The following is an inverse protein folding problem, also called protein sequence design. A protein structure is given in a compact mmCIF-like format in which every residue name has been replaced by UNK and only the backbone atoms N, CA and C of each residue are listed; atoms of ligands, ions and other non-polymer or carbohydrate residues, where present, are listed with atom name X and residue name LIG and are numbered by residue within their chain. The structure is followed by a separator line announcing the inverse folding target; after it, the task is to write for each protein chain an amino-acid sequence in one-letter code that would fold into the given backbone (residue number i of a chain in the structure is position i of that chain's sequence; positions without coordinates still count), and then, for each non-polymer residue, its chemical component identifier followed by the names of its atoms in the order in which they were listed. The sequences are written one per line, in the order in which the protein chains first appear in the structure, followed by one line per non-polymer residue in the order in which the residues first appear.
data_IF_733234547472
#
_entry.id   IF_733234547472
#
_cell.length_a   1.000
_cell.length_b   1.000
_cell.length_c   1.000
_cell.angle_alpha   90.00
_cell.angle_beta   90.00
_cell.angle_gamma   90.00
#
_symmetry.space_group_name_H-M   'P 1'
#
loop_
_entity.id
_entity.type
_entity.pdbx_description
1 polymer ?
#
# COMPACT_ATOMS: atom_id res chain seq x y z
N UNK A 1 -3.54 25.03 57.51
CA UNK A 1 -4.31 24.54 56.68
C UNK A 1 -4.27 25.15 55.28
N UNK A 2 -3.12 24.24 54.24
CA UNK A 2 -3.46 23.07 53.75
C UNK A 2 -3.89 23.20 52.15
N UNK A 3 -3.51 23.90 50.81
CA UNK A 3 -3.89 23.12 49.96
C UNK A 3 -2.54 23.06 49.02
N UNK A 4 -1.78 22.20 49.31
CA UNK A 4 -0.27 21.79 49.02
C UNK A 4 -0.84 21.54 46.72
N UNK A 5 0.12 22.42 46.11
CA UNK A 5 -0.19 22.15 44.66
C UNK A 5 -0.24 20.48 43.97
N UNK A 6 -0.90 19.77 43.63
CA UNK A 6 -0.84 18.49 43.09
C UNK A 6 0.28 18.46 41.90
N UNK A 7 1.14 17.90 41.88
CA UNK A 7 2.47 17.40 41.00
C UNK A 7 1.08 17.20 39.86
N UNK A 8 1.39 17.67 39.18
CA UNK A 8 1.14 17.01 37.78
C UNK A 8 1.95 15.62 37.84
N UNK A 9 1.60 14.32 37.83
CA UNK A 9 1.92 13.34 37.24
C UNK A 9 2.23 13.63 36.38
N UNK A 10 4.04 12.95 36.06
CA UNK A 10 4.74 13.15 34.71
C UNK A 10 3.72 11.79 34.27
N UNK A 11 3.55 12.48 33.06
CA UNK A 11 2.63 11.27 32.30
C UNK A 11 3.69 10.46 31.51
N UNK A 12 3.40 9.14 32.38
CA UNK A 12 4.38 7.92 31.89
C UNK A 12 4.29 7.55 30.31
N UNK A 13 5.20 7.17 30.17
CA UNK A 13 5.91 7.29 28.69
C UNK A 13 4.50 6.60 27.84
N UNK A 14 3.91 7.47 27.25
CA UNK A 14 3.26 7.36 26.05
C UNK A 14 4.32 6.66 25.37
N UNK A 15 4.26 5.52 25.00
CA UNK A 15 5.05 4.21 24.05
C UNK A 15 4.93 5.15 22.84
N UNK A 16 5.27 5.61 21.81
CA UNK A 16 4.59 6.75 21.06
C UNK A 16 4.63 5.90 19.80
N UNK A 17 3.69 5.27 19.50
CA UNK A 17 3.07 4.58 18.24
C UNK A 17 3.59 5.02 16.84
N UNK A 18 4.00 6.18 16.92
CA UNK A 18 5.47 6.95 16.14
C UNK A 18 6.38 6.15 16.33
N UNK A 19 7.03 6.38 17.47
CA UNK A 19 8.68 5.82 17.67
C UNK A 19 8.25 3.90 17.26
N UNK A 20 7.01 3.43 17.80
CA UNK A 20 7.14 1.87 17.28
C UNK A 20 6.84 1.72 16.42
N UNK A 21 6.38 2.34 15.28
CA UNK A 21 6.42 1.86 14.03
C UNK A 21 7.85 2.70 12.72
N UNK A 22 8.29 3.41 13.48
CA UNK A 22 9.11 3.69 13.21
C UNK A 22 10.61 3.23 13.35
N UNK A 23 10.84 3.03 14.50
CA UNK A 23 11.61 1.90 15.16
C UNK A 23 11.43 0.17 14.19
N UNK A 24 10.61 0.23 13.67
CA UNK A 24 10.34 -1.14 13.10
C UNK A 24 10.72 -0.82 11.59
N UNK A 25 10.41 0.40 10.89
CA UNK A 25 10.91 0.86 9.71
C UNK A 25 12.64 0.91 9.71
N UNK A 26 13.00 1.39 10.90
CA UNK A 26 14.65 1.11 10.66
C UNK A 26 15.05 0.40 10.94
N UNK A 27 14.22 -0.78 11.90
CA UNK A 27 14.81 -2.49 12.02
C UNK A 27 14.68 -3.20 10.90
N UNK A 28 13.73 -3.01 9.72
CA UNK A 28 13.64 -3.39 8.50
C UNK A 28 14.95 -2.82 7.48
N UNK A 29 14.88 -1.16 7.27
CA UNK A 29 16.03 -0.36 6.80
C UNK A 29 17.28 -0.85 7.02
N UNK A 30 18.08 -1.46 8.22
CA UNK A 30 19.18 -1.91 8.73
C UNK A 30 19.54 -3.23 8.28
N UNK A 31 18.36 -4.11 8.33
CA UNK A 31 18.45 -5.53 7.46
C UNK A 31 18.43 -5.88 6.17
N UNK A 32 18.37 -4.30 5.52
CA UNK A 32 18.88 -3.97 3.99
C UNK A 32 17.56 -4.08 3.07
N UNK A 33 16.12 -4.26 4.16
CA UNK A 33 14.95 -3.71 3.30
C UNK A 33 14.36 -3.03 3.50
N UNK A 34 13.99 -2.47 2.26
CA UNK A 34 13.29 -1.30 2.32
C UNK A 34 11.83 -1.62 2.43
N UNK A 35 10.94 -0.85 3.20
CA UNK A 35 9.63 -1.41 3.38
C UNK A 35 8.66 -1.20 2.91
N UNK A 36 9.11 -0.04 2.24
CA UNK A 36 8.44 0.53 1.17
C UNK A 36 8.59 0.29 -0.62
N UNK A 37 9.72 -0.76 -0.64
CA UNK A 37 9.96 -1.08 -1.81
C UNK A 37 10.15 -2.55 -1.90
N UNK A 38 8.91 -3.09 -2.29
CA UNK A 38 7.98 -4.25 -2.43
C UNK A 38 9.47 -5.38 -1.95
N UNK A 39 9.26 -6.37 -1.36
CA UNK A 39 10.43 -7.52 -1.19
C UNK A 39 9.68 -8.22 -2.11
N UNK A 40 10.14 -8.66 -3.49
CA UNK A 40 10.05 -9.67 -4.25
C UNK A 40 10.79 -10.75 -3.79
N UNK A 41 9.73 -12.03 -3.14
CA UNK A 41 10.58 -13.13 -2.85
C UNK A 41 10.46 -13.32 -1.42
N UNK A 42 9.23 -14.39 -1.38
CA UNK A 42 8.97 -15.99 -0.52
C UNK A 42 7.97 -16.35 -0.79
N UNK A 43 8.51 -17.74 -0.93
CA UNK A 43 7.56 -19.15 -1.05
C UNK A 43 6.38 -18.57 -1.86
N UNK A 44 6.11 -19.77 -2.69
CA UNK A 44 4.71 -20.03 -3.24
C UNK A 44 3.91 -20.41 -2.32
N UNK A 45 3.98 -20.61 -1.20
CA UNK A 45 2.76 -20.69 -0.07
C UNK A 45 2.31 -19.49 0.41
N UNK A 46 3.00 -17.93 0.37
CA UNK A 46 2.79 -16.57 0.37
C UNK A 46 1.69 -16.21 -0.88
N UNK A 47 0.58 -15.71 -0.26
CA UNK A 47 0.07 -15.01 -1.03
C UNK A 47 0.35 -13.90 -1.36
N UNK A 48 0.20 -13.99 -3.25
CA UNK A 48 0.20 -12.63 -4.06
C UNK A 48 0.20 -11.25 -2.73
N UNK A 49 0.95 -10.58 -2.77
CA UNK A 49 0.62 -9.28 -1.54
C UNK A 49 -0.14 -8.43 -2.39
N UNK A 50 -1.22 -8.49 -2.23
CA UNK A 50 -2.38 -7.20 -2.50
C UNK A 50 -2.93 -6.09 -1.53
N UNK A 51 -2.93 -5.27 -1.80
CA UNK A 51 -3.64 -4.66 -0.80
C UNK A 51 -4.26 -4.73 0.16
N UNK A 52 -3.78 -4.74 1.55
CA UNK A 52 -4.89 -5.21 2.40
C UNK A 52 -6.37 -4.61 2.37
N UNK A 53 -7.40 -5.51 2.66
CA UNK A 53 -8.62 -5.35 2.77
C UNK A 53 -9.35 -5.64 4.16
N UNK A 54 -10.13 -4.80 4.32
CA UNK A 54 -10.87 -5.03 5.29
C UNK A 54 -12.34 -6.02 4.99
N UNK A 55 -12.12 -7.14 5.52
CA UNK A 55 -12.44 -8.83 5.19
C UNK A 55 -14.45 -8.46 5.79
N UNK A 56 -14.79 -7.63 6.26
CA UNK A 56 -16.15 -7.11 6.44
C UNK A 56 -17.24 -5.81 6.10
N UNK A 57 -15.75 -5.17 5.45
CA UNK A 57 -16.14 -4.01 4.23
C UNK A 57 -16.12 -3.67 3.12
N UNK A 58 -14.99 -4.85 2.39
CA UNK A 58 -14.33 -4.68 1.38
C UNK A 58 -13.34 -3.30 1.34
N UNK A 59 -13.44 -2.57 1.73
CA UNK A 59 -12.24 -1.23 2.07
C UNK A 59 -11.11 -1.62 1.81
N UNK A 60 -10.08 -0.98 1.32
CA UNK A 60 -8.81 -1.05 1.21
C UNK A 60 -8.03 -0.47 2.30
N UNK A 61 -7.18 -1.06 2.89
CA UNK A 61 -6.72 0.00 4.04
C UNK A 61 -5.26 1.00 3.41
N UNK A 62 -4.91 2.06 3.67
CA UNK A 62 -3.91 2.93 3.28
C UNK A 62 -3.09 3.76 4.18
N UNK A 63 -2.11 4.41 3.36
CA UNK A 63 -1.10 5.01 4.03
C UNK A 63 -0.22 3.77 4.77
N UNK A 64 0.03 4.58 6.13
CA UNK A 64 1.42 3.18 6.51
C UNK A 64 0.29 2.40 6.71
N UNK A 65 -0.70 1.81 7.20
CA UNK A 65 -1.09 0.74 7.23
C UNK A 65 -0.63 -0.40 6.41
N UNK A 66 -0.77 0.06 4.84
CA UNK A 66 -0.60 -0.72 3.75
C UNK A 66 1.35 -1.54 4.33
N UNK A 67 2.35 -0.72 4.74
CA UNK A 67 3.50 -1.05 5.18
C UNK A 67 3.18 -2.01 6.42
N UNK A 68 2.64 -1.71 7.36
CA UNK A 68 1.99 -2.85 9.01
C UNK A 68 1.52 -3.97 8.46
N UNK A 69 0.57 -3.83 7.55
CA UNK A 69 -0.15 -5.22 7.37
C UNK A 69 0.56 -5.99 6.54
N UNK A 70 1.61 -5.59 5.30
CA UNK A 70 2.15 -6.16 4.27
C UNK A 70 3.82 -6.77 5.57
N UNK A 71 4.32 -6.09 6.47
CA UNK A 71 5.21 -6.53 7.39
C UNK A 71 4.63 -7.78 7.89
N UNK A 72 3.30 -7.78 8.50
CA UNK A 72 2.69 -8.58 8.95
C UNK A 72 2.61 -9.79 8.22
N UNK A 73 2.29 -9.89 7.28
CA UNK A 73 2.02 -11.13 6.19
C UNK A 73 2.94 -11.95 5.82
N UNK A 74 4.63 -10.96 5.84
CA UNK A 74 5.82 -11.41 5.54
C UNK A 74 6.40 -12.23 6.27
N UNK A 75 6.24 -11.54 8.02
CA UNK A 75 6.83 -11.84 8.76
C UNK A 75 5.92 -13.29 9.47
N UNK A 76 4.91 -13.46 9.14
CA UNK A 76 4.23 -14.48 9.68
C UNK A 76 3.71 -15.48 8.73
N UNK A 77 3.57 -15.21 6.97
CA UNK A 77 3.43 -15.74 6.19
C UNK A 77 1.77 -16.29 5.94
N UNK A 78 1.56 -15.07 6.47
CA UNK A 78 -0.18 -15.35 5.90
C UNK A 78 -0.43 -15.27 4.58
N UNK A 79 -1.55 -16.76 4.16
CA UNK A 79 -1.90 -16.52 3.23
C UNK A 79 -3.09 -15.85 2.28
N UNK A 80 -3.44 -14.74 3.31
CA UNK A 80 -4.05 -13.94 2.50
C UNK A 80 -3.95 -12.68 2.81
N UNK A 81 -4.63 -11.37 2.14
CA UNK A 81 -4.49 -10.08 2.64
C UNK A 81 -6.17 -9.60 3.21
N UNK A 82 -6.43 -10.51 3.69
CA UNK A 82 -7.73 -10.13 4.18
C UNK A 82 -7.72 -9.87 6.05
N UNK A 83 -8.26 -8.60 6.21
CA UNK A 83 -8.16 -8.49 7.65
C UNK A 83 -9.33 -7.79 8.33
N UNK A 84 -9.40 -8.21 9.61
CA UNK A 84 -10.85 -7.95 10.80
C UNK A 84 -10.36 -7.44 11.89
N UNK A 85 -11.11 -6.90 12.41
CA UNK A 85 -11.53 -6.59 13.81
C UNK A 85 -11.59 -8.00 14.73
N UNK A 86 -11.59 -8.03 16.18
CA UNK A 86 -12.14 -9.37 17.13
C UNK A 86 -13.53 -9.16 16.41
N UNK A 87 -14.20 -7.85 16.84
CA UNK A 87 -15.76 -7.93 16.91
C UNK A 87 -16.35 -8.17 15.53
N UNK A 88 -15.42 -7.79 14.74
CA UNK A 88 -16.16 -8.25 12.88
C UNK A 88 -15.89 -9.71 12.73
N UNK A 89 -14.81 -10.49 13.35
CA UNK A 89 -14.62 -11.74 13.02
C UNK A 89 -16.15 -12.65 13.43
N UNK A 90 -16.34 -12.16 14.67
CA UNK A 90 -17.38 -12.49 15.47
C UNK A 90 -18.91 -12.21 15.14
N UNK A 91 -18.56 -11.06 13.94
CA UNK A 91 -20.20 -11.00 14.16
C UNK A 91 -20.20 -11.51 12.68
N UNK A 92 -18.97 -12.12 12.07
CA UNK A 92 -19.44 -12.59 10.75
C UNK A 92 -19.62 -14.16 11.21
N UNK A 93 -19.45 -14.54 11.97
CA UNK A 93 -19.95 -16.32 12.60
C UNK A 93 -18.46 -16.95 13.01
N UNK A 94 -17.40 -16.21 12.92
CA UNK A 94 -16.07 -16.81 13.09
C UNK A 94 -15.40 -16.21 14.28
N UNK A 95 -14.52 -16.79 14.56
CA UNK A 95 -13.68 -16.43 15.76
C UNK A 95 -12.21 -16.09 15.64
N UNK A 96 -11.55 -15.62 16.44
CA UNK A 96 -9.51 -15.53 16.37
C UNK A 96 -9.47 -16.82 17.54
N UNK A 97 -8.61 -17.07 16.71
CA UNK A 97 -7.83 -18.40 17.43
C UNK A 97 -7.29 -18.45 18.66
N UNK A 98 -7.97 -19.08 19.58
CA UNK A 98 -7.19 -19.22 21.48
C UNK A 98 -5.63 -18.93 21.27
N UNK A 99 -4.79 -17.83 21.75
CA UNK A 99 -3.21 -17.39 21.75
C UNK A 99 -2.45 -16.40 20.41
N UNK A 100 -3.65 -16.61 19.24
CA UNK A 100 -2.93 -15.65 18.05
C UNK A 100 -3.25 -14.15 18.47
N UNK A 101 -1.77 -13.62 17.73
CA UNK A 101 -2.18 -12.29 17.99
C UNK A 101 -1.84 -11.55 16.90
N UNK A 102 -2.91 -10.22 17.02
CA UNK A 102 -3.31 -8.97 16.41
C UNK A 102 -2.29 -8.09 15.93
N UNK A 103 -2.27 -7.41 14.71
CA UNK A 103 -1.48 -6.41 14.16
C UNK A 103 -2.58 -5.54 14.31
N UNK A 104 -1.58 -4.07 15.70
CA UNK A 104 -2.38 -3.13 15.43
C UNK A 104 -2.17 -2.26 14.32
N UNK A 105 -3.10 -1.69 13.73
CA UNK A 105 -3.13 -0.46 12.95
C UNK A 105 -3.84 1.04 13.13
N UNK A 106 -3.46 1.81 12.32
CA UNK A 106 -4.09 3.38 13.09
C UNK A 106 -5.10 4.17 11.87
N UNK A 107 -5.64 4.69 12.66
CA UNK A 107 -6.90 5.96 12.15
C UNK A 107 -7.03 7.26 12.29
N UNK A 108 -6.04 7.89 11.54
CA UNK A 108 -6.63 9.65 12.08
C UNK A 108 -7.89 10.10 11.13
N UNK A 109 -8.04 11.16 11.63
CA UNK A 109 -9.27 11.54 11.20
C UNK A 109 -9.32 13.05 12.58
N UNK A 110 -10.52 14.11 12.19
CA UNK A 110 -10.85 14.96 12.61
C UNK A 110 -12.20 14.87 13.25
N UNK A 111 -12.41 15.74 14.14
CA UNK A 111 -13.23 15.73 14.45
C UNK A 111 -13.90 17.43 15.34
N UNK A 112 -14.89 17.96 14.78
CA UNK A 112 -14.91 19.07 15.28
C UNK A 112 -16.47 18.66 16.68
N UNK A 113 -15.78 20.03 17.90
CA UNK A 113 -16.77 19.71 18.69
C UNK A 113 -18.33 20.18 19.03
N UNK A 114 -19.21 20.09 19.58
CA UNK A 114 -20.42 20.77 19.15
C UNK A 114 -20.90 22.28 19.78
N UNK A 115 -19.75 22.14 20.66
CA UNK A 115 -19.49 24.24 21.31
C UNK A 115 -18.87 25.26 20.35
N UNK A 116 -17.87 23.93 19.30
CA UNK A 116 -17.11 24.70 18.38
C UNK A 116 -18.02 25.36 17.26
N UNK A 117 -18.72 24.27 17.11
CA UNK A 117 -20.19 24.35 15.80
C UNK A 117 -20.72 25.53 15.99
N UNK A 118 -21.44 25.26 17.53
CA UNK A 118 -22.07 26.53 17.94
C UNK A 118 -21.92 27.78 17.65
N UNK A 119 -20.23 27.64 18.40
CA UNK A 119 -20.13 29.67 18.01
C UNK A 119 -19.71 29.81 16.70
N UNK A 120 -19.22 28.90 15.60
CA UNK A 120 -19.25 28.73 14.15
C UNK A 120 -20.77 29.15 13.58
N UNK A 121 -21.91 29.10 14.15
CA UNK A 121 -22.95 29.57 13.45
C UNK A 121 -23.27 30.86 14.47
N UNK A 122 -23.17 31.23 15.36
CA UNK A 122 -22.98 32.63 16.05
C UNK A 122 -21.80 33.23 15.53
N UNK A 123 -21.01 33.22 15.64
CA UNK A 123 -20.27 34.60 15.22
C UNK A 123 -19.16 34.63 13.68
N UNK A 124 -20.19 33.61 12.79
CA UNK A 124 -19.58 33.65 11.44
C UNK A 124 -18.52 32.83 11.29
N UNK A 125 -17.49 32.77 11.81
CA UNK A 125 -16.01 32.15 11.53
C UNK A 125 -15.98 29.95 11.62
N UNK A 126 -14.95 30.25 11.19
CA UNK A 126 -14.72 28.60 10.96
C UNK A 126 -14.45 27.86 11.98
N UNK A 127 -15.43 26.66 12.02
CA UNK A 127 -15.43 25.97 13.36
C UNK A 127 -13.91 25.22 13.40
N UNK A 128 -13.33 25.21 14.59
CA UNK A 128 -12.20 24.60 14.45
C UNK A 128 -12.39 22.98 14.56
N UNK A 129 -11.74 22.02 13.72
CA UNK A 129 -11.62 20.61 13.75
C UNK A 129 -10.23 20.24 14.18
N UNK A 130 -10.69 19.27 15.81
CA UNK A 130 -9.73 18.80 16.64
C UNK A 130 -8.73 17.65 16.03
N UNK A 131 -8.12 17.18 15.42
CA UNK A 131 -7.30 15.78 14.89
C UNK A 131 -7.23 15.15 16.01
N UNK A 132 -7.68 13.55 15.76
CA UNK A 132 -7.38 12.42 16.43
C UNK A 132 -6.61 11.16 16.04
N UNK A 133 -6.07 10.36 16.82
CA UNK A 133 -5.76 9.41 16.29
C UNK A 133 -5.82 8.04 17.21
N UNK A 134 -7.00 6.97 16.17
CA UNK A 134 -7.45 6.14 17.18
C UNK A 134 -6.25 4.48 16.65
N UNK A 135 -5.91 3.97 17.74
CA UNK A 135 -5.71 2.28 17.37
C UNK A 135 -6.75 1.42 17.40
N UNK A 136 -6.36 0.54 15.91
CA UNK A 136 -7.62 -0.77 16.22
C UNK A 136 -5.97 -1.74 15.95
N UNK A 137 -6.62 -3.10 16.88
CA UNK A 137 -6.28 -4.12 16.55
C UNK A 137 -7.22 -5.27 15.49
N UNK A 138 -6.17 -5.40 14.34
CA UNK A 138 -6.79 -6.32 13.29
C UNK A 138 -5.68 -8.25 13.67
N UNK A 139 -6.66 -8.63 12.94
CA UNK A 139 -6.47 -10.13 12.50
C UNK A 139 -6.38 -10.56 11.08
N UNK A 140 -5.74 -11.24 10.66
CA UNK A 140 -5.70 -11.66 9.37
C UNK A 140 -7.04 -12.75 9.10
N UNK A 141 -7.78 -12.87 8.10
CA UNK A 141 -8.59 -13.88 7.66
C UNK A 141 -7.98 -15.32 8.43
N UNK A 142 -6.66 -15.73 8.05
CA UNK A 142 -6.23 -16.61 8.37
C UNK A 142 -5.77 -17.25 9.91
N UNK A 143 -6.12 -16.12 10.99
CA UNK A 143 -5.84 -16.52 11.79
C UNK A 143 -7.28 -16.73 12.67
N UNK A 144 -8.51 -16.59 12.06
CA UNK A 144 -9.61 -17.01 12.56
C UNK A 144 -10.57 -18.58 11.80
N UNK A 145 -11.43 -18.79 12.67
CA UNK A 145 -11.83 -20.64 12.33
C UNK A 145 -13.19 -19.92 11.80
N UNK A 146 -14.16 -20.50 11.03
CA UNK A 146 -15.72 -20.54 11.36
C UNK A 146 -15.86 -19.03 10.22
N UNK A 147 -14.84 -18.68 9.47
CA UNK A 147 -15.64 -17.40 8.84
C UNK A 147 -16.04 -18.08 7.31
N UNK A 148 -16.96 -17.17 6.95
CA UNK A 148 -17.60 -17.29 5.39
C UNK A 148 -16.53 -17.58 4.30
N UNK A 149 -16.35 -18.53 3.29
CA UNK A 149 -15.54 -19.15 2.62
C UNK A 149 -15.17 -18.00 1.28
N UNK A 150 -16.04 -16.87 1.20
CA UNK A 150 -15.72 -15.79 0.28
C UNK A 150 -14.92 -14.83 0.50
N UNK A 151 -14.98 -14.99 2.35
CA UNK A 151 -13.73 -14.06 3.26
C UNK A 151 -12.18 -14.68 3.46
N UNK A 152 -12.26 -16.27 3.34
CA UNK A 152 -10.96 -16.74 3.19
C UNK A 152 -10.97 -17.41 2.18
N UNK A 153 -11.61 -16.67 1.07
CA UNK A 153 -10.92 -17.26 -0.50
C UNK A 153 -9.71 -16.03 -0.70
N UNK A 154 -8.45 -17.05 -0.78
CA UNK A 154 -7.24 -16.51 -1.72
C UNK A 154 -7.63 -16.30 -2.86
N UNK A 155 -7.16 -14.95 -3.70
CA UNK A 155 -7.68 -14.98 -4.87
C UNK A 155 -6.86 -15.80 -5.82
N UNK A 156 -7.28 -16.29 -6.47
CA UNK A 156 -7.41 -17.36 -7.20
C UNK A 156 -5.87 -16.95 -7.90
N UNK A 157 -4.74 -18.11 -8.47
CA UNK A 157 -3.49 -17.74 -9.29
C UNK A 157 -3.87 -16.87 -10.40
N UNK A 158 -2.96 -16.04 -10.60
CA UNK A 158 -3.16 -15.11 -12.32
C UNK A 158 -3.18 -16.33 -13.52
N UNK A 159 -4.13 -16.31 -14.36
CA UNK A 159 -4.21 -17.35 -15.04
C UNK A 159 -3.32 -17.45 -16.37
N UNK A 160 -2.51 -18.29 -16.79
CA UNK A 160 -2.07 -18.24 -17.93
C UNK A 160 -2.44 -17.70 -19.23
N UNK A 161 -1.87 -16.55 -19.96
CA UNK A 161 -1.81 -15.66 -20.85
C UNK A 161 -1.96 -14.64 -20.65
N UNK A 162 -1.17 -14.23 -18.93
CA UNK A 162 -1.58 -12.59 -18.65
C UNK A 162 -1.37 -11.32 -19.37
N UNK A 163 -0.43 -11.71 -21.23
CA UNK A 163 -0.43 -11.12 -21.36
C UNK A 163 -1.11 -10.89 -22.88
N UNK A 164 -2.01 -10.17 -23.61
CA UNK A 164 -3.07 -10.08 -24.56
C UNK A 164 -1.63 -10.47 -25.63
N UNK A 165 -2.22 -11.01 -26.79
CA UNK A 165 -1.43 -11.29 -28.14
C UNK A 165 -1.85 -9.89 -28.63
N UNK A 166 -2.19 -8.73 -28.77
CA UNK A 166 -2.27 -7.38 -29.43
C UNK A 166 -1.08 -6.40 -28.74
N UNK A 167 -1.21 -7.07 -27.73
CA UNK A 167 0.10 -6.06 -26.85
C UNK A 167 1.09 -6.68 -26.50
N UNK A 168 1.43 -8.10 -26.74
CA UNK A 168 2.96 -8.59 -27.10
C UNK A 168 3.44 -8.29 -28.79
N UNK A 169 2.39 -8.47 -29.63
CA UNK A 169 2.54 -8.12 -30.82
C UNK A 169 2.46 -6.76 -30.98
N UNK A 170 2.64 -5.72 -30.24
CA UNK A 170 2.68 -4.36 -30.20
C UNK A 170 4.31 -4.13 -29.74
N UNK A 171 4.66 -4.42 -28.47
CA UNK A 171 5.87 -4.53 -28.29
C UNK A 171 6.62 -4.88 -28.66
N UNK A 172 6.58 -6.16 -29.55
CA UNK A 172 7.10 -6.92 -30.75
C UNK A 172 7.90 -5.66 -32.14
N UNK A 173 6.53 -5.30 -32.01
CA UNK A 173 6.55 -4.46 -33.41
C UNK A 173 7.45 -3.06 -33.32
N UNK A 174 7.62 -2.86 -32.20
CA UNK A 174 8.18 -1.80 -31.52
C UNK A 174 10.15 -1.67 -32.10
N UNK A 175 10.17 -2.73 -32.01
CA UNK A 175 11.74 -2.79 -31.64
C UNK A 175 12.57 -2.76 -30.71
N UNK A 176 11.88 -2.24 -29.92
CA UNK A 176 12.10 -1.89 -28.28
C UNK A 176 12.92 -2.68 -27.44
N UNK A 177 14.02 -2.98 -27.08
CA UNK A 177 14.59 -3.89 -26.05
C UNK A 177 13.67 -3.81 -24.96
N UNK A 178 12.64 -4.64 -24.59
CA UNK A 178 11.82 -4.74 -23.40
C UNK A 178 11.21 -5.98 -22.93
N UNK A 179 12.43 -5.93 -21.30
CA UNK A 179 12.82 -7.06 -20.82
C UNK A 179 11.49 -7.01 -19.57
N UNK A 180 11.28 -8.79 -19.22
CA UNK A 180 10.36 -8.81 -18.20
C UNK A 180 10.96 -9.43 -17.01
N UNK A 181 11.21 -8.76 -15.71
CA UNK A 181 11.91 -9.14 -14.63
C UNK A 181 12.26 -8.12 -13.74
N UNK A 182 12.84 -8.65 -13.01
CA UNK A 182 12.90 -7.03 -11.58
C UNK A 182 11.65 -7.09 -11.15
N UNK A 183 11.86 -5.98 -10.47
CA UNK A 183 10.55 -5.43 -9.25
C UNK A 183 10.56 -3.82 -9.52
N UNK A 184 10.61 -3.32 -10.43
CA UNK A 184 10.23 -1.57 -10.99
C UNK A 184 10.35 -1.90 -12.51
N UNK A 185 9.19 -1.00 -13.03
CA UNK A 185 8.48 -0.47 -14.32
C UNK A 185 9.51 0.46 -14.71
N UNK A 186 10.20 1.04 -15.38
CA UNK A 186 10.75 2.02 -16.16
C UNK A 186 10.91 1.86 -17.47
N UNK A 187 11.43 3.32 -18.07
CA UNK A 187 12.09 3.32 -19.34
C UNK A 187 13.38 3.78 -19.01
N UNK A 188 14.62 2.92 -19.63
CA UNK A 188 16.09 3.68 -19.13
C UNK A 188 16.60 4.36 -20.10
N UNK A 189 16.75 5.71 -19.97
CA UNK A 189 17.05 6.20 -21.50
C UNK A 189 18.86 6.57 -22.26
N UNK A 190 19.50 5.78 -21.40
CA UNK A 190 21.01 5.88 -21.08
C UNK A 190 21.53 5.02 -22.05
N UNK A 191 20.21 3.44 -21.75
CA UNK A 191 20.72 2.03 -22.21
C UNK A 191 19.69 1.84 -23.35
N UNK A 192 18.48 2.66 -23.62
CA UNK A 192 18.07 2.61 -24.57
C UNK A 192 17.38 0.76 -24.03
N UNK A 193 16.33 0.68 -23.17
CA UNK A 193 15.31 -0.51 -22.23
C UNK A 193 14.44 -0.19 -21.72
N UNK A 194 13.64 -0.63 -22.15
CA UNK A 194 12.32 -1.13 -21.34
C UNK A 194 12.11 -2.20 -19.90
N UNK A 195 12.23 -1.97 -18.35
CA UNK A 195 12.22 -2.93 -17.80
C UNK A 195 10.47 -2.59 -16.82
N UNK A 196 10.06 -4.19 -16.94
CA UNK A 196 8.85 -4.19 -16.18
C UNK A 196 8.59 -5.57 -16.14
N UNK A 197 8.25 -5.59 -14.35
CA UNK A 197 8.02 -6.86 -13.50
C UNK A 197 7.03 -7.86 -14.35
N UNK A 198 7.37 -9.34 -13.74
CA UNK A 198 6.23 -9.97 -14.28
C UNK A 198 4.94 -9.49 -14.35
N UNK A 199 3.94 -9.97 -15.39
CA UNK A 199 2.53 -10.08 -15.11
C UNK A 199 2.19 -10.43 -13.78
N UNK A 200 2.84 -11.38 -13.44
CA UNK A 200 2.02 -12.17 -12.15
C UNK A 200 2.16 -11.18 -11.29
N UNK A 201 2.47 -9.89 -10.71
CA UNK A 201 3.10 -8.97 -9.83
C UNK A 201 2.10 -8.04 -9.61
N UNK A 202 1.09 -7.80 -11.07
CA UNK A 202 -0.21 -7.05 -11.09
C UNK A 202 -1.35 -8.02 -10.61
N UNK A 203 -2.25 -7.22 -10.20
CA UNK A 203 -3.78 -7.63 -9.45
C UNK A 203 -4.61 -8.16 -10.60
N UNK A 204 -4.37 -7.47 -12.04
CA UNK A 204 -5.45 -7.87 -13.05
C UNK A 204 -4.38 -7.25 -13.82
N UNK A 205 -4.20 -8.37 -15.40
CA UNK A 205 -3.76 -8.48 -16.14
C UNK A 205 -3.47 -6.76 -16.90
N UNK A 206 -4.92 -6.09 -17.27
CA UNK A 206 -4.90 -4.73 -17.44
C UNK A 206 -3.95 -3.94 -16.85
N UNK A 207 -3.73 -4.17 -15.74
CA UNK A 207 -2.95 -2.98 -15.33
C UNK A 207 -1.63 -3.28 -15.33
N UNK A 208 -0.92 -4.92 -15.88
CA UNK A 208 0.62 -5.02 -16.34
C UNK A 208 0.70 -4.24 -17.75
N UNK A 209 -0.50 -4.50 -18.46
CA UNK A 209 -0.71 -3.99 -19.93
C UNK A 209 -0.58 -2.32 -20.18
N UNK A 210 -1.25 -1.67 -19.02
CA UNK A 210 -1.07 -0.03 -18.57
C UNK A 210 0.17 0.44 -18.52
N UNK A 211 0.99 -0.54 -17.24
CA UNK A 211 2.43 -0.27 -17.31
C UNK A 211 3.15 -0.44 -18.14
N UNK A 212 3.10 -1.76 -18.95
CA UNK A 212 4.33 -2.08 -19.89
C UNK A 212 4.22 -0.80 -21.17
N UNK A 213 3.10 -0.33 -21.40
CA UNK A 213 2.91 0.62 -22.84
C UNK A 213 2.97 1.88 -22.24
N UNK A 214 3.01 2.33 -21.16
CA UNK A 214 3.46 3.22 -20.77
C UNK A 214 4.38 4.13 -20.81
N UNK A 215 5.75 2.82 -20.51
CA UNK A 215 7.00 2.60 -20.49
C UNK A 215 7.44 2.66 -21.77
N UNK A 216 6.65 1.95 -23.00
CA UNK A 216 6.98 2.14 -24.10
C UNK A 216 6.28 3.58 -24.89
N UNK A 217 5.67 4.27 -24.11
CA UNK A 217 5.03 5.41 -24.43
C UNK A 217 6.79 6.93 -24.32
N UNK A 218 7.27 6.69 -23.11
CA UNK A 218 8.17 6.92 -22.89
C UNK A 218 9.73 6.64 -23.58
N UNK A 219 9.90 5.18 -24.20
CA UNK A 219 11.15 4.65 -25.03
C UNK A 219 10.81 5.62 -25.91
N UNK A 220 9.60 5.69 -26.69
CA UNK A 220 9.48 6.65 -28.16
C UNK A 220 9.93 7.92 -27.96
N UNK A 221 10.20 8.48 -26.59
CA UNK A 221 11.05 9.79 -26.83
C UNK A 221 12.51 9.77 -26.86
N UNK A 222 13.37 8.88 -26.84
CA UNK A 222 14.69 8.73 -27.01
C UNK A 222 14.94 9.72 -28.28
N UNK A 223 16.52 9.65 -28.26
CA UNK A 223 17.09 10.80 -29.32
C UNK A 223 17.14 10.18 -30.51
N UNK A 224 16.85 8.67 -30.78
CA UNK A 224 17.06 7.91 -32.23
C UNK A 224 15.92 7.99 -32.85
N UNK A 225 14.69 8.19 -31.31
CA UNK A 225 13.29 8.38 -32.52
C UNK A 225 12.98 9.64 -32.69
N UNK A 226 11.83 9.95 -31.37
CA UNK A 226 10.91 11.36 -31.41
C UNK A 226 11.75 12.13 -30.73
N UNK A 227 12.84 11.96 -30.38
CA UNK A 227 14.09 13.14 -29.63
C UNK A 227 13.53 14.09 -28.62
N UNK A 228 12.58 13.48 -28.08
CA UNK A 228 11.76 14.43 -26.63
C UNK A 228 13.04 14.62 -25.64
N UNK A 229 12.88 15.86 -24.77
CA UNK A 229 14.05 16.30 -23.67
C UNK A 229 13.21 15.24 -22.52
N UNK A 230 14.05 14.04 -22.14
CA UNK A 230 14.08 12.97 -21.02
C UNK A 230 15.09 13.53 -19.97
N UNK A 231 16.16 14.72 -19.94
CA UNK A 231 16.77 14.87 -18.78
C UNK A 231 16.23 15.60 -17.84
N UNK A 232 14.59 15.68 -17.75
CA UNK A 232 14.12 16.01 -16.64
C UNK A 232 14.12 14.70 -15.47
N UNK A 233 14.83 15.38 -13.79
CA UNK A 233 14.34 14.63 -12.69
C UNK A 233 13.27 14.11 -12.03
N UNK A 234 12.87 13.24 -11.18
CA UNK A 234 11.47 12.87 -11.06
C UNK A 234 11.34 13.93 -10.24
N UNK A 235 10.07 14.22 -10.36
CA UNK A 235 9.16 15.67 -9.55
C UNK A 235 9.68 16.99 -10.53
N UNK A 236 10.35 17.34 -11.36
CA UNK A 236 10.63 18.28 -11.96
C UNK A 236 9.79 18.54 -12.97
N UNK A 237 9.23 19.95 -13.52
CA UNK A 237 8.89 20.58 -14.65
C UNK A 237 8.80 19.92 -15.96
N UNK A 238 9.84 19.80 -16.33
CA UNK A 238 10.20 18.61 -17.23
C UNK A 238 9.67 17.23 -17.40
N UNK A 239 10.10 16.53 -15.62
CA UNK A 239 9.51 15.14 -15.92
C UNK A 239 8.36 15.04 -15.83
N UNK A 240 7.40 15.94 -15.18
CA UNK A 240 5.57 15.63 -15.63
C UNK A 240 5.31 16.56 -17.08
N UNK A 241 6.07 16.88 -17.24
CA UNK A 241 5.76 17.63 -19.12
C UNK A 241 5.56 15.45 -19.96
N UNK A 242 6.97 15.49 -20.01
CA UNK A 242 6.53 13.79 -20.42
C UNK A 242 5.84 13.06 -19.71
N UNK A 243 5.58 12.73 -18.08
CA UNK A 243 4.58 12.08 -17.65
C UNK A 243 3.31 12.07 -18.39
N UNK A 244 2.84 13.56 -18.67
CA UNK A 244 1.73 14.16 -19.16
C UNK A 244 1.61 13.47 -20.89
N UNK A 245 2.79 13.44 -22.01
CA UNK A 245 3.02 12.77 -23.02
C UNK A 245 2.76 11.01 -22.94
N UNK A 246 3.89 10.37 -21.56
CA UNK A 246 3.44 8.78 -21.95
C UNK A 246 2.23 8.36 -21.12
N UNK A 247 1.26 9.26 -20.73
CA UNK A 247 0.09 8.60 -20.21
C UNK A 247 -1.17 9.46 -21.26
N UNK A 248 -0.77 10.25 -22.07
CA UNK A 248 -1.87 10.32 -23.22
C UNK A 248 -2.26 9.16 -24.21
#
# INVERSE_FOLDING_TARGET
MARQGRNLAEGGARSNLYDDITNKIIAELEQGRLPWVQPWGASPDTAPLGLPRNASTGRSYSGINILILWGAVIQHGFPAQAWLTFRQALSLGGNVRKGERGTTVVYADRFTPEDEKRRARETGEDAHAIPFLKRFTVFNAAQCDGLPDEITAVAPPPPPGLIEPQVEALIRATGIDFRIGGNRAFYMPSLDYVQVPPPQAYFEPINWHRTALHELGHASGHHSRLKRDLTGSFGSKKYAFEEMIALS
#
